data_IF_840629738807
#
_entry.id   IF_840629738807
#
_cell.length_a   1.000
_cell.length_b   1.000
_cell.length_c   1.000
_cell.angle_alpha   90.00
_cell.angle_beta   90.00
_cell.angle_gamma   90.00
#
_symmetry.space_group_name_H-M   'P 1'
#
loop_
_entity.id
_entity.type
_entity.pdbx_description
1 polymer ?
#
# COMPACT_ATOMS: atom_id res chain seq x y z
N UNK A 1 -8.67 1.24 -22.06
CA UNK A 1 -7.86 2.88 -22.26
C UNK A 1 -6.87 3.44 -21.14
N UNK A 2 -5.74 4.27 -22.03
CA UNK A 2 -4.96 4.70 -21.05
C UNK A 2 -5.75 5.98 -20.25
N UNK A 3 -5.50 5.76 -18.51
CA UNK A 3 -5.98 6.53 -17.41
C UNK A 3 -4.98 7.21 -17.01
N UNK A 4 -5.30 8.70 -16.92
CA UNK A 4 -4.05 9.68 -16.37
C UNK A 4 -4.35 9.71 -14.82
N UNK A 5 -2.95 9.22 -13.83
CA UNK A 5 -3.15 9.41 -12.80
C UNK A 5 -2.55 10.49 -12.42
N UNK A 6 -2.26 11.54 -13.30
CA UNK A 6 -1.27 12.64 -13.02
C UNK A 6 0.02 12.51 -12.20
N UNK A 7 0.54 11.37 -11.97
CA UNK A 7 1.27 10.89 -11.23
C UNK A 7 2.94 10.96 -12.31
N UNK A 8 3.95 11.98 -12.40
CA UNK A 8 5.36 11.62 -12.85
C UNK A 8 5.88 10.80 -12.68
N UNK A 9 5.97 9.70 -11.05
CA UNK A 9 6.67 8.90 -11.36
C UNK A 9 6.12 7.60 -11.16
N UNK A 10 7.27 6.63 -11.06
CA UNK A 10 6.56 4.97 -11.32
C UNK A 10 5.93 4.60 -10.21
N UNK A 11 4.75 3.90 -10.55
CA UNK A 11 3.59 3.04 -9.82
C UNK A 11 4.17 1.96 -9.94
N UNK A 12 3.73 1.17 -9.04
CA UNK A 12 4.46 -0.21 -8.96
C UNK A 12 3.26 -1.32 -8.62
N UNK A 13 2.06 -1.38 -7.59
CA UNK A 13 1.16 -1.88 -7.42
C UNK A 13 -0.04 -1.33 -7.52
N UNK A 14 -1.13 -2.07 -7.71
CA UNK A 14 -2.56 -1.67 -7.86
C UNK A 14 -3.49 -2.87 -6.72
N UNK A 15 -4.30 -2.13 -6.14
CA UNK A 15 -5.70 -3.04 -5.52
C UNK A 15 -6.64 -2.51 -5.80
N UNK A 16 -7.79 -3.42 -6.05
CA UNK A 16 -9.50 -3.05 -5.94
C UNK A 16 -9.87 -3.61 -5.13
N UNK A 17 -10.81 -3.34 -4.40
CA UNK A 17 -11.87 -4.09 -3.70
C UNK A 17 -13.66 -4.41 -3.51
N UNK A 18 -13.45 -3.59 -4.92
CA UNK A 18 -15.02 -3.28 -5.74
C UNK A 18 -14.48 -2.87 -7.49
N UNK A 19 -15.45 -3.00 -7.93
CA UNK A 19 -15.40 -2.84 -9.12
C UNK A 19 -15.35 -1.03 -9.23
N UNK A 20 -15.43 -0.07 -8.75
CA UNK A 20 -15.32 1.18 -8.21
C UNK A 20 -14.16 1.79 -7.48
N UNK A 21 -13.32 0.98 -6.14
CA UNK A 21 -12.93 1.43 -5.09
C UNK A 21 -11.46 0.60 -5.23
N UNK A 22 -10.31 1.49 -5.67
CA UNK A 22 -8.55 0.92 -5.82
C UNK A 22 -7.91 1.75 -5.39
N UNK A 23 -6.79 1.04 -5.15
CA UNK A 23 -5.59 2.36 -4.33
C UNK A 23 -4.31 1.96 -5.24
N UNK A 24 -3.85 2.61 -5.89
CA UNK A 24 -2.02 2.15 -6.42
C UNK A 24 -1.63 2.87 -5.52
N UNK A 25 -0.27 2.51 -5.79
CA UNK A 25 1.54 2.85 -4.83
C UNK A 25 2.32 2.73 -5.38
N UNK A 26 3.53 3.97 -5.12
CA UNK A 26 4.76 4.19 -5.94
C UNK A 26 5.81 4.72 -4.67
N UNK A 27 6.55 4.81 -6.27
CA UNK A 27 7.96 6.07 -5.92
C UNK A 27 6.88 7.20 -4.53
N UNK A 28 7.73 7.96 -4.34
CA UNK A 28 7.72 9.08 -3.68
C UNK A 28 6.74 9.02 -2.13
N UNK A 29 6.26 7.35 -2.06
CA UNK A 29 5.41 7.50 -1.08
C UNK A 29 4.19 7.65 -2.04
N UNK A 30 3.96 7.81 -2.70
CA UNK A 30 2.67 8.19 -3.88
C UNK A 30 1.49 6.78 -2.91
N UNK A 31 0.20 7.46 -2.75
CA UNK A 31 -0.50 6.70 -3.09
C UNK A 31 -1.78 7.38 -3.39
N UNK A 32 -2.63 6.79 -4.49
CA UNK A 32 -3.60 7.14 -4.41
C UNK A 32 -4.82 6.28 -4.69
N UNK A 33 -6.18 7.29 -4.81
CA UNK A 33 -7.46 6.30 -4.54
C UNK A 33 -8.01 6.06 -5.52
N UNK A 34 -9.39 5.27 -6.28
CA UNK A 34 -10.18 5.87 -6.88
C UNK A 34 -11.57 5.73 -6.05
N UNK A 35 -12.68 5.90 -6.71
CA UNK A 35 -13.91 5.47 -6.12
C UNK A 35 -14.90 5.89 -7.06
N UNK A 36 -14.29 5.72 -8.70
CA UNK A 36 -15.12 5.90 -9.50
C UNK A 36 -14.53 4.59 -11.09
N UNK A 37 -13.84 3.99 -10.71
CA UNK A 37 -13.35 2.54 -11.09
C UNK A 37 -12.16 3.14 -12.36
N UNK A 38 -11.33 4.03 -11.90
CA UNK A 38 -10.21 4.75 -12.47
C UNK A 38 -10.34 5.95 -13.44
N UNK A 39 -11.50 6.58 -13.29
CA UNK A 39 -11.66 7.42 -14.26
C UNK A 39 -10.77 8.90 -13.29
N UNK A 40 -11.04 8.94 -12.24
CA UNK A 40 -10.61 9.64 -11.37
C UNK A 40 -9.58 9.12 -10.21
N UNK A 41 -8.14 9.61 -10.11
CA UNK A 41 -7.23 9.05 -9.14
C UNK A 41 -6.70 10.62 -8.56
N UNK A 42 -6.89 10.41 -7.29
CA UNK A 42 -6.86 11.24 -6.06
C UNK A 42 -5.86 11.00 -5.06
N UNK A 43 -4.91 12.19 -4.66
CA UNK A 43 -3.87 11.58 -3.75
C UNK A 43 -3.96 11.41 -2.49
N UNK A 44 -3.49 10.10 -1.82
CA UNK A 44 -4.20 10.52 -0.21
C UNK A 44 -2.59 10.52 0.72
N UNK A 45 -2.80 11.65 2.08
CA UNK A 45 -1.58 11.94 2.30
C UNK A 45 -1.11 11.09 3.34
N UNK A 46 0.12 10.33 2.31
CA UNK A 46 0.94 9.52 3.01
C UNK A 46 1.72 9.77 4.22
N UNK A 47 2.94 9.47 4.52
CA UNK A 47 4.46 9.09 5.07
C UNK A 47 5.38 9.22 4.77
N UNK A 48 5.93 9.93 4.91
CA UNK A 48 7.66 10.19 3.88
C UNK A 48 8.33 9.05 3.54
N UNK A 49 8.41 8.10 2.81
CA UNK A 49 9.10 7.09 2.47
C UNK A 49 9.11 7.19 0.72
N UNK A 50 10.72 6.68 0.29
CA UNK A 50 10.89 6.90 -0.66
C UNK A 50 10.19 5.85 -1.88
N UNK A 51 9.98 4.80 -1.54
CA UNK A 51 9.32 3.72 -2.41
C UNK A 51 7.87 3.05 -1.76
N UNK A 52 6.90 2.94 -2.29
CA UNK A 52 6.40 1.70 -1.79
C UNK A 52 6.00 0.78 -2.95
N UNK A 53 5.84 -0.62 -2.87
CA UNK A 53 6.15 -1.61 -3.64
C UNK A 53 4.64 -2.78 -3.39
N UNK A 54 4.34 -2.35 -2.82
CA UNK A 54 2.42 -3.42 -2.84
C UNK A 54 1.49 -3.00 -1.94
N UNK A 55 0.67 -3.04 -3.01
CA UNK A 55 -0.86 -2.44 -1.43
C UNK A 55 -2.25 -3.56 -1.22
N UNK A 56 -2.22 -3.88 -0.09
CA UNK A 56 -2.90 -4.62 0.15
C UNK A 56 -4.37 -3.97 0.95
N UNK A 57 -5.46 -3.75 0.54
CA UNK A 57 -6.88 -3.88 1.36
C UNK A 57 -7.58 -5.29 1.85
N UNK A 58 -8.10 -5.67 2.97
CA UNK A 58 -8.82 -6.29 3.44
C UNK A 58 -10.51 -6.07 2.64
N UNK A 59 -10.31 -4.85 2.70
CA UNK A 59 -11.94 -4.25 2.35
C UNK A 59 -11.75 -2.46 2.51
N UNK A 60 -13.18 -1.69 1.98
CA UNK A 60 -13.05 -0.36 1.59
C UNK A 60 -12.41 0.31 2.94
N UNK A 61 -11.94 -0.23 4.03
CA UNK A 61 -11.50 0.34 5.08
C UNK A 61 -9.66 0.28 5.34
N UNK A 62 -9.64 -1.02 5.57
CA UNK A 62 -8.57 -1.58 6.25
C UNK A 62 -7.48 -2.18 4.99
N UNK A 63 -6.12 -1.51 5.22
CA UNK A 63 -5.36 -1.78 3.95
C UNK A 63 -4.03 -1.16 4.69
N UNK A 64 -2.98 -1.70 4.28
CA UNK A 64 -1.26 -1.69 4.18
C UNK A 64 -0.71 -1.48 2.96
N UNK A 65 0.30 -0.76 3.00
CA UNK A 65 1.64 -0.98 1.96
C UNK A 65 2.62 -0.99 2.40
N UNK A 66 3.77 -1.57 1.72
CA UNK A 66 4.96 -1.73 2.31
C UNK A 66 6.05 -1.27 1.25
N UNK A 67 7.03 -0.82 1.63
CA UNK A 67 8.19 -0.13 1.23
C UNK A 67 9.60 -0.31 2.09
N UNK A 68 9.92 1.11 0.98
CA UNK A 68 11.67 0.97 1.47
C UNK A 68 11.91 1.60 3.27
N UNK A 69 13.19 0.91 3.50
CA UNK A 69 13.85 1.50 5.08
C UNK A 69 12.20 0.81 6.20
N UNK A 70 12.24 -0.55 5.95
CA UNK A 70 11.20 -1.31 6.30
C UNK A 70 10.02 -0.93 6.55
N UNK A 71 9.34 0.32 5.86
CA UNK A 71 8.39 0.35 5.77
C UNK A 71 6.94 -0.12 5.64
N UNK A 72 5.91 -0.24 6.52
CA UNK A 72 4.72 -0.87 7.16
C UNK A 72 3.99 0.37 7.01
N UNK A 73 3.18 0.98 6.17
CA UNK A 73 1.94 1.87 6.43
C UNK A 73 0.64 1.09 6.66
N UNK A 74 0.35 1.67 7.87
CA UNK A 74 -1.76 0.74 7.46
C UNK A 74 -2.80 1.92 7.61
N UNK A 75 -3.97 1.82 7.19
CA UNK A 75 -5.03 2.60 7.23
C UNK A 75 -6.25 2.03 7.54
N UNK A 76 -6.73 2.35 8.39
CA UNK A 76 -8.06 2.18 9.06
C UNK A 76 -9.76 2.58 8.30
N UNK A 77 -9.10 3.82 7.43
CA UNK A 77 -10.61 5.04 6.79
C UNK A 77 -9.96 5.13 4.80
N UNK A 78 -9.87 3.46 4.70
CA UNK A 78 -10.02 3.78 3.31
C UNK A 78 -8.69 4.79 2.79
N UNK A 79 -7.81 4.90 2.88
CA UNK A 79 -6.69 5.46 2.74
C UNK A 79 -6.27 6.95 3.00
N UNK A 80 -7.51 7.50 3.73
CA UNK A 80 -7.66 9.12 3.99
C UNK A 80 -6.19 9.29 5.43
N UNK A 81 -6.21 8.81 5.86
CA UNK A 81 -4.67 8.78 6.47
C UNK A 81 -3.81 7.32 6.55
N UNK A 82 -2.70 7.18 5.96
CA UNK A 82 -1.43 6.64 6.65
C UNK A 82 -0.94 6.16 7.71
N UNK A 83 -0.50 5.20 8.88
CA UNK A 83 -0.24 5.47 9.75
C UNK A 83 1.18 4.24 9.99
N UNK A 84 2.36 4.50 9.98
CA UNK A 84 3.34 3.87 10.21
C UNK A 84 3.81 2.79 10.95
N UNK A 85 3.49 1.65 11.01
CA UNK A 85 3.73 0.67 11.88
C UNK A 85 5.25 0.40 12.05
N UNK A 86 5.29 -0.48 13.21
CA UNK A 86 7.06 -1.07 13.55
C UNK A 86 6.91 -2.64 12.91
N UNK A 87 8.17 -2.27 12.18
CA UNK A 87 8.59 -3.82 11.09
C UNK A 87 9.44 -4.43 11.93
N UNK A 88 10.13 -3.47 12.61
CA UNK A 88 11.21 -4.71 13.27
C UNK A 88 12.64 -4.67 12.33
N UNK A 89 12.63 -4.15 11.31
CA UNK A 89 14.06 -4.26 10.39
C UNK A 89 13.77 -2.44 9.61
N UNK A 90 15.23 -2.44 8.89
CA UNK A 90 15.40 -1.29 8.47
C UNK A 90 15.00 -2.16 6.44
N UNK A 91 15.11 -2.82 6.42
CA UNK A 91 15.15 -3.58 5.20
C UNK A 91 14.13 -3.16 4.12
N UNK A 92 14.28 -3.39 2.82
CA UNK A 92 13.02 -3.08 2.18
C UNK A 92 12.37 -4.13 2.16
N UNK A 93 11.08 -4.24 1.87
CA UNK A 93 10.21 -4.50 2.31
C UNK A 93 9.11 -4.43 0.80
N UNK A 94 8.98 -6.13 0.26
CA UNK A 94 8.56 -5.80 -1.24
C UNK A 94 7.42 -6.68 -1.45
N UNK A 95 6.85 -7.20 -0.47
CA UNK A 95 5.56 -7.54 -0.48
C UNK A 95 4.73 -7.88 0.22
N UNK A 96 3.51 -8.18 0.49
CA UNK A 96 2.76 -7.97 2.10
C UNK A 96 1.36 -9.00 1.47
N UNK A 97 0.93 -9.78 1.96
CA UNK A 97 -0.24 -10.80 1.65
C UNK A 97 -1.01 -11.17 3.66
N UNK A 98 -1.87 -11.36 2.93
CA UNK A 98 -2.97 -12.09 4.25
C UNK A 98 -3.32 -13.66 3.74
N UNK A 99 -2.69 -14.17 4.84
CA UNK A 99 -2.42 -16.15 5.14
C UNK A 99 -4.21 -16.10 5.46
N UNK A 100 -5.04 -15.37 5.80
CA UNK A 100 -5.98 -15.67 6.55
C UNK A 100 -6.48 -14.29 7.29
N UNK A 101 -7.84 -14.15 7.95
CA UNK A 101 -8.22 -12.96 8.43
C UNK A 101 -7.48 -12.55 9.27
N UNK A 102 -6.66 -13.11 9.70
CA UNK A 102 -6.12 -12.57 11.17
C UNK A 102 -4.82 -12.68 10.71
N UNK A 103 -4.31 -13.28 9.88
CA UNK A 103 -2.53 -12.99 9.49
C UNK A 103 -1.83 -12.69 8.74
N UNK A 104 -0.56 -11.82 8.52
CA UNK A 104 -0.20 -11.13 7.83
C UNK A 104 1.04 -11.40 7.73
N UNK A 105 1.85 -11.33 6.48
CA UNK A 105 2.46 -11.93 6.32
C UNK A 105 3.48 -10.54 5.38
N UNK A 106 4.61 -10.31 5.65
CA UNK A 106 5.57 -9.40 4.69
C UNK A 106 6.96 -10.28 4.43
N UNK A 107 7.45 -9.70 3.24
CA UNK A 107 8.93 -10.40 2.86
C UNK A 107 9.85 -8.76 2.48
N UNK A 108 10.80 -9.52 2.80
CA UNK A 108 11.86 -8.37 2.04
C UNK A 108 13.27 -8.70 1.80
N UNK A 109 13.99 -7.66 1.75
CA UNK A 109 15.80 -7.97 1.19
C UNK A 109 16.12 -8.94 2.24
N UNK A 110 17.39 -9.64 1.66
CA UNK A 110 18.40 -10.35 2.81
C UNK A 110 17.55 -11.52 3.63
N UNK A 111 16.35 -12.08 2.74
CA UNK A 111 15.56 -13.17 3.40
C UNK A 111 14.50 -12.90 4.94
N UNK A 112 14.37 -11.88 5.32
CA UNK A 112 13.33 -10.96 5.82
C UNK A 112 11.99 -11.41 5.57
N UNK A 113 11.88 -12.19 6.23
CA UNK A 113 9.93 -12.59 6.64
C UNK A 113 9.62 -11.93 7.74
N UNK A 114 8.61 -11.41 7.78
CA UNK A 114 7.52 -10.71 9.02
C UNK A 114 6.33 -11.44 8.72
N UNK A 115 5.78 -11.56 9.93
CA UNK A 115 4.23 -12.30 10.75
C UNK A 115 3.54 -10.93 11.85
N UNK A 116 2.45 -10.93 11.11
CA UNK A 116 1.77 -10.07 11.98
C UNK A 116 0.28 -11.12 12.59
N UNK A 117 -0.29 -10.32 13.49
CA UNK A 117 -1.27 -10.84 13.93
C UNK A 117 -2.32 -9.93 14.12
N UNK A 118 -3.54 -9.58 13.72
CA UNK A 118 -4.45 -8.38 13.50
C UNK A 118 -5.25 -8.61 14.62
#
# INVERSE_FOLDING_TARGET
ERQQSQADIPLMDVCFVSENEGWVVGGNGTILHTSDAGEHWEYQEGQPVSFLWRVLFKNRKKGWTVGSEGAILYTENGGQTWIRQQSRTDQWLYDITLADQKTLYAVGLYGVVLKNSL
#
